data_IF_250760131732
#
_entry.id   IF_250760131732
#
_cell.length_a   1.000
_cell.length_b   1.000
_cell.length_c   1.000
_cell.angle_alpha   90.00
_cell.angle_beta   90.00
_cell.angle_gamma   90.00
#
_symmetry.space_group_name_H-M   'P 1'
#
loop_
_entity.id
_entity.type
_entity.pdbx_description
1 polymer ?
#
# COMPACT_ATOMS: atom_id res chain seq x y z
N UNK A 1 -15.95 12.63 25.24
CA UNK A 1 -16.35 12.74 23.45
C UNK A 1 -16.21 12.16 22.84
N UNK A 2 -17.44 11.84 22.23
CA UNK A 2 -17.48 10.60 21.10
C UNK A 2 -16.47 10.10 19.96
N UNK A 3 -16.01 9.20 19.63
CA UNK A 3 -15.10 8.57 18.72
C UNK A 3 -15.38 9.34 17.43
N UNK A 4 -14.88 9.87 16.66
CA UNK A 4 -14.93 10.54 15.35
C UNK A 4 -14.70 9.68 14.35
N UNK A 5 -15.04 8.94 13.18
CA UNK A 5 -14.60 8.53 12.27
C UNK A 5 -13.72 9.28 11.04
N UNK A 6 -12.64 9.02 11.12
CA UNK A 6 -11.97 10.04 9.60
C UNK A 6 -11.70 9.41 8.91
N UNK A 7 -11.81 8.57 8.25
CA UNK A 7 -12.26 7.84 6.87
C UNK A 7 -13.20 6.37 6.86
N UNK A 8 -14.40 6.39 6.21
CA UNK A 8 -15.42 5.67 6.08
C UNK A 8 -14.13 4.58 5.59
N UNK A 9 -14.97 3.15 5.29
CA UNK A 9 -13.98 2.12 4.40
C UNK A 9 -13.85 2.34 2.74
N UNK A 10 -15.52 2.96 2.29
CA UNK A 10 -14.68 3.32 0.44
C UNK A 10 -13.82 4.35 0.34
N UNK A 11 -13.77 5.41 1.51
CA UNK A 11 -12.46 6.46 1.32
C UNK A 11 -11.78 6.11 1.83
N UNK A 12 -11.24 4.64 2.77
CA UNK A 12 -10.04 3.88 2.62
C UNK A 12 -9.76 3.22 1.23
N UNK A 13 -11.02 2.73 0.40
CA UNK A 13 -10.89 2.15 -0.49
C UNK A 13 -9.96 3.24 -1.68
N UNK A 14 -11.15 3.87 -1.93
CA UNK A 14 -10.38 5.20 -2.87
C UNK A 14 -9.07 5.23 -2.43
N UNK A 15 -9.00 5.92 -1.16
CA UNK A 15 -6.91 5.93 -1.23
C UNK A 15 -6.31 5.17 -1.54
N UNK A 16 -6.46 3.75 -1.38
CA UNK A 16 -5.54 2.30 -1.76
C UNK A 16 -5.53 2.60 -3.36
N UNK A 17 -6.57 3.28 -4.22
CA UNK A 17 -6.69 2.82 -5.48
C UNK A 17 -5.87 3.77 -6.00
N UNK A 18 -5.69 5.26 -5.47
CA UNK A 18 -4.91 6.63 -5.84
C UNK A 18 -3.81 5.98 -5.70
N UNK A 19 -3.75 5.53 -4.03
CA UNK A 19 -1.94 5.05 -4.33
C UNK A 19 -1.40 4.04 -5.10
N UNK A 20 -2.16 3.50 -5.54
CA UNK A 20 -2.10 1.93 -6.88
C UNK A 20 -1.35 2.80 -7.92
N UNK A 21 -2.13 3.81 -8.13
CA UNK A 21 -1.37 4.63 -9.44
C UNK A 21 -0.34 5.24 -9.58
N UNK A 22 -0.41 6.35 -8.51
CA UNK A 22 0.55 6.99 -8.36
C UNK A 22 2.07 6.35 -7.75
N UNK A 23 1.65 5.04 -7.42
CA UNK A 23 3.38 4.52 -7.13
C UNK A 23 3.73 3.56 -8.55
N UNK A 24 2.89 3.31 -9.19
CA UNK A 24 3.15 2.69 -10.83
C UNK A 24 3.64 4.09 -11.64
N UNK A 25 3.02 5.22 -11.90
CA UNK A 25 3.42 6.68 -12.41
C UNK A 25 4.88 6.70 -11.70
N UNK A 26 5.29 7.06 -10.40
CA UNK A 26 6.17 6.79 -9.80
C UNK A 26 7.57 6.31 -10.39
N UNK A 27 7.50 5.83 -10.56
CA UNK A 27 8.59 4.95 -11.68
C UNK A 27 8.58 4.40 -12.94
N UNK A 28 7.43 5.03 -14.08
CA UNK A 28 6.98 5.02 -15.50
C UNK A 28 7.09 3.51 -15.79
N UNK A 29 6.25 2.88 -14.19
CA UNK A 29 5.90 1.69 -15.09
C UNK A 29 5.97 0.58 -13.65
N UNK A 30 5.99 -0.83 -13.88
CA UNK A 30 6.06 -1.88 -12.69
C UNK A 30 7.70 -2.54 -12.63
N UNK A 31 8.22 -2.79 -13.61
CA UNK A 31 9.53 -3.39 -13.85
C UNK A 31 10.43 -3.14 -12.52
N UNK A 32 11.12 -1.92 -11.92
CA UNK A 32 11.41 -1.74 -10.49
C UNK A 32 11.11 -1.60 -9.49
N UNK A 33 9.58 -1.75 -9.79
CA UNK A 33 8.62 -1.27 -8.20
C UNK A 33 8.78 -2.60 -7.80
N UNK A 34 8.83 -2.35 -6.50
CA UNK A 34 8.90 -3.21 -5.41
C UNK A 34 7.97 -2.41 -3.68
N UNK A 35 7.30 -3.00 -3.06
CA UNK A 35 6.47 -2.25 -2.20
C UNK A 35 6.98 -2.86 -0.77
N UNK A 36 7.17 -2.28 0.33
CA UNK A 36 7.41 -2.78 2.00
C UNK A 36 6.38 -2.19 2.44
N UNK A 37 6.38 -2.96 3.15
CA UNK A 37 4.57 -2.74 4.78
C UNK A 37 5.63 -2.55 5.47
N UNK A 38 5.57 -1.50 6.59
CA UNK A 38 6.55 -1.39 8.09
C UNK A 38 5.28 -1.89 8.72
N UNK A 39 5.68 -3.23 9.68
CA UNK A 39 5.03 -3.64 10.44
C UNK A 39 4.11 -2.44 11.18
N UNK A 40 2.75 -2.77 11.94
CA UNK A 40 1.90 -3.99 11.55
C UNK A 40 1.15 -3.87 11.05
N UNK A 41 0.43 -3.17 10.20
CA UNK A 41 -0.84 -2.47 9.81
C UNK A 41 0.24 -2.23 8.00
N UNK A 42 0.74 -2.01 8.19
CA UNK A 42 1.51 -1.30 6.35
C UNK A 42 1.72 -2.84 5.80
N UNK A 43 1.81 -3.88 6.00
CA UNK A 43 2.01 -5.02 5.38
C UNK A 43 0.78 -5.44 4.88
N UNK A 44 -0.44 -5.56 5.45
CA UNK A 44 -1.46 -5.88 4.75
C UNK A 44 -2.00 -4.59 3.93
N UNK A 45 -1.33 -3.39 4.23
CA UNK A 45 -1.67 -2.15 3.21
C UNK A 45 -1.29 -2.04 2.16
N UNK A 46 0.51 -2.59 1.99
CA UNK A 46 0.67 -2.88 0.83
C UNK A 46 0.56 -3.89 0.28
N UNK A 47 -0.09 -5.37 0.49
CA UNK A 47 -0.75 -6.14 -0.03
C UNK A 47 -1.67 -5.20 -1.25
N UNK A 48 -2.50 -4.72 -0.37
CA UNK A 48 -3.66 -4.23 -0.74
C UNK A 48 -3.39 -3.37 -2.09
N UNK A 49 -2.77 -2.64 -1.80
CA UNK A 49 -1.68 -2.00 -2.74
C UNK A 49 -1.35 -3.03 -4.06
N UNK A 50 -0.70 -3.85 -3.83
CA UNK A 50 -0.16 -4.82 -5.12
C UNK A 50 -1.32 -5.44 -5.85
N UNK A 51 -2.58 -6.01 -4.86
CA UNK A 51 -3.55 -6.55 -5.37
C UNK A 51 -4.41 -5.95 -6.63
N UNK A 52 -4.51 -4.22 -6.01
CA UNK A 52 -4.85 -3.58 -7.37
C UNK A 52 -4.68 -2.93 -8.08
N UNK A 53 -2.95 -2.51 -8.36
CA UNK A 53 -1.86 -2.77 -9.32
C UNK A 53 -2.10 -3.95 -10.09
N UNK A 54 -1.80 -5.19 -9.39
CA UNK A 54 -2.20 -6.99 -10.69
C UNK A 54 -3.93 -6.47 -11.12
N UNK A 55 -4.50 -5.56 -10.82
CA UNK A 55 -6.03 -5.75 -11.16
C UNK A 55 -5.78 -4.97 -12.53
N UNK A 56 -4.96 -3.51 -12.73
CA UNK A 56 -5.32 -3.10 -13.92
C UNK A 56 -3.68 -3.34 -14.94
N UNK A 57 -2.65 -3.88 -14.60
CA UNK A 57 -1.54 -3.90 -14.79
C UNK A 57 -1.05 -5.45 -15.23
N UNK A 58 -1.89 -6.29 -14.62
CA UNK A 58 -1.72 -7.96 -14.70
C UNK A 58 -0.32 -8.49 -14.42
N UNK A 59 0.53 -7.38 -13.48
CA UNK A 59 1.67 -7.80 -13.01
C UNK A 59 1.65 -8.14 -11.29
N UNK A 60 2.29 -9.03 -10.87
CA UNK A 60 2.45 -9.18 -9.87
C UNK A 60 3.76 -8.61 -8.70
N UNK A 61 3.53 -7.85 -8.11
CA UNK A 61 4.62 -6.56 -7.42
C UNK A 61 4.85 -7.61 -6.52
N UNK A 62 6.59 -7.32 -6.21
CA UNK A 62 6.90 -8.16 -4.82
C UNK A 62 6.60 -7.39 -3.89
N UNK A 63 6.33 -8.07 -3.02
CA UNK A 63 5.77 -6.82 -1.33
C UNK A 63 6.84 -7.76 0.00
N UNK A 64 7.53 -6.82 0.44
CA UNK A 64 8.35 -7.27 1.52
C UNK A 64 7.58 -6.46 2.45
N UNK A 65 8.20 -7.10 4.14
CA UNK A 65 8.08 -6.71 5.23
C UNK A 65 8.99 -6.32 5.94
N UNK A 66 9.13 -5.06 6.81
CA UNK A 66 10.33 -4.54 7.76
C UNK A 66 9.53 -4.01 8.81
N UNK A 67 10.30 -4.86 10.04
CA UNK A 67 10.00 -4.44 11.57
C UNK A 67 10.90 -3.64 11.92
N UNK A 68 10.50 -2.56 11.84
CA UNK A 68 11.70 -1.45 12.48
C UNK A 68 11.47 -0.84 14.42
N UNK A 69 11.01 -1.80 14.75
CA UNK A 69 11.32 -2.17 16.60
C UNK A 69 12.44 -1.82 16.71
N UNK A 70 13.01 -3.09 16.31
CA UNK A 70 14.72 -3.27 16.94
C UNK A 70 15.37 -1.84 16.54
N UNK A 71 14.79 -1.21 15.85
CA UNK A 71 15.69 0.30 15.09
C UNK A 71 15.12 1.86 15.27
N UNK A 72 13.79 1.76 16.68
CA UNK A 72 13.51 2.83 17.24
C UNK A 72 14.18 3.05 18.46
N UNK A 73 14.76 4.14 18.69
CA UNK A 73 14.91 4.74 20.27
C UNK A 73 14.00 5.27 21.00
#
# INVERSE_FOLDING_TARGET
MPEKVIMSGDAIRRAIVRMAHEAVESVDGCDDLVLIGIHTRGVPLAHRIAEVIKGFESVDIPVGALDIGPHRD
#
